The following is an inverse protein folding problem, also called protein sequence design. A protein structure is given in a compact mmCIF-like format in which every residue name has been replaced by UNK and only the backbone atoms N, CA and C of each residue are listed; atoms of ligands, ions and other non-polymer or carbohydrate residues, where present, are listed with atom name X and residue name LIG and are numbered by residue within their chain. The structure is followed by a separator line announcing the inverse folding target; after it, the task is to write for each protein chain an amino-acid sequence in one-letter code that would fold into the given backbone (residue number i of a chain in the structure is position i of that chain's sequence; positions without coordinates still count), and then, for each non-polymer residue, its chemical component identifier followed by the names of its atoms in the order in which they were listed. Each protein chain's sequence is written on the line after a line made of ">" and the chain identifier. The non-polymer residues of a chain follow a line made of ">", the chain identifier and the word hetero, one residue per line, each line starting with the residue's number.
data_IF_243275315699
#
_entry.id   IF_243275315699
#
_cell.length_a   1.000
_cell.length_b   1.000
_cell.length_c   1.000
_cell.angle_alpha   90.00
_cell.angle_beta   90.00
_cell.angle_gamma   90.00
#
_symmetry.space_group_name_H-M   'P 1'
#
loop_
_entity.id
_entity.type
_entity.pdbx_description
1 polymer ?
#
# COMPACT_ATOMS: atom_id res chain seq x y z
N UNK A 1 -4.70 -43.24 -27.19
CA UNK A 1 -4.45 -42.42 -26.97
C UNK A 1 -5.80 -40.74 -26.40
N UNK A 2 -6.23 -41.44 -25.29
CA UNK A 2 -7.74 -40.58 -24.71
C UNK A 2 -7.22 -40.11 -23.47
N UNK A 3 -6.73 -41.02 -22.55
CA UNK A 3 -6.03 -40.46 -21.15
C UNK A 3 -4.96 -39.87 -20.93
N UNK A 4 -4.21 -39.34 -21.86
CA UNK A 4 -3.28 -38.70 -22.15
C UNK A 4 -3.12 -37.35 -22.25
N UNK A 5 -4.47 -37.20 -23.26
CA UNK A 5 -5.19 -35.86 -23.73
C UNK A 5 -5.26 -35.46 -22.42
N UNK A 6 -6.50 -35.72 -22.11
CA UNK A 6 -7.04 -35.60 -20.86
C UNK A 6 -6.03 -34.62 -20.09
N UNK A 7 -5.33 -35.74 -19.53
CA UNK A 7 -4.25 -35.69 -18.61
C UNK A 7 -3.23 -34.06 -18.43
N UNK A 8 -3.19 -34.09 -19.94
CA UNK A 8 -2.61 -32.36 -20.01
C UNK A 8 -3.30 -31.72 -19.96
N UNK A 9 -4.92 -31.59 -20.33
CA UNK A 9 -5.47 -30.46 -20.52
C UNK A 9 -6.12 -29.67 -19.12
N UNK A 10 -5.90 -31.22 -18.08
CA UNK A 10 -6.71 -30.91 -16.77
C UNK A 10 -5.38 -30.14 -16.16
N UNK A 11 -3.57 -30.58 -16.65
CA UNK A 11 -2.90 -29.57 -16.02
C UNK A 11 -2.39 -28.28 -16.53
N UNK A 12 -3.07 -28.25 -17.88
CA UNK A 12 -2.74 -26.85 -18.45
C UNK A 12 -4.01 -25.68 -17.83
N UNK A 13 -5.25 -26.94 -17.28
CA UNK A 13 -6.49 -25.29 -16.93
C UNK A 13 -5.58 -25.19 -15.35
N UNK A 14 -5.58 -25.97 -14.99
CA UNK A 14 -4.88 -26.00 -13.08
C UNK A 14 -3.46 -24.73 -13.75
N UNK A 15 -2.58 -24.89 -14.21
CA UNK A 15 -1.92 -23.88 -14.32
C UNK A 15 -2.75 -22.27 -14.65
N UNK A 16 -3.53 -22.35 -15.35
CA UNK A 16 -4.32 -21.27 -16.34
C UNK A 16 -4.89 -20.27 -14.83
N UNK A 17 -5.52 -21.07 -13.93
CA UNK A 17 -6.08 -21.06 -12.67
C UNK A 17 -5.24 -20.33 -11.70
N UNK A 18 -4.23 -21.13 -11.23
CA UNK A 18 -3.34 -20.56 -10.97
C UNK A 18 -2.32 -19.47 -10.88
N UNK A 19 -1.87 -19.04 -12.37
CA UNK A 19 -1.45 -18.00 -12.66
C UNK A 19 -2.59 -16.24 -12.92
N UNK A 20 -4.22 -17.01 -13.15
CA UNK A 20 -5.14 -16.00 -12.99
C UNK A 20 -5.55 -15.50 -11.73
N UNK A 21 -5.12 -16.32 -10.35
CA UNK A 21 -4.78 -14.74 -9.43
C UNK A 21 -4.44 -14.01 -9.86
N UNK A 22 -5.61 -12.98 -9.18
CA UNK A 22 -5.50 -11.71 -9.69
C UNK A 22 -4.06 -11.64 -8.88
N UNK A 23 -2.94 -11.26 -9.43
CA UNK A 23 -1.87 -10.42 -8.57
C UNK A 23 -2.77 -8.58 -7.91
N UNK A 24 -3.33 -9.02 -7.30
CA UNK A 24 -3.21 -7.86 -6.43
C UNK A 24 -2.44 -7.71 -6.29
N UNK A 25 -1.81 -6.75 -7.75
CA UNK A 25 -0.44 -6.02 -7.79
C UNK A 25 -1.35 -5.25 -6.18
N UNK A 26 -1.07 -5.27 -5.09
CA UNK A 26 -1.02 -4.41 -4.15
C UNK A 26 -0.24 -3.14 -4.71
N UNK A 27 -0.58 -2.04 -5.29
CA UNK A 27 -0.23 -1.18 -5.28
C UNK A 27 -0.13 -0.60 -3.96
N UNK A 28 1.27 -1.07 -3.47
CA UNK A 28 1.92 0.12 -2.35
C UNK A 28 2.08 1.11 -3.67
N UNK A 29 0.55 1.76 -2.88
CA UNK A 29 0.83 3.14 -2.72
C UNK A 29 2.29 3.51 -2.18
N UNK A 30 2.79 4.12 -3.27
CA UNK A 30 4.19 3.91 -2.57
C UNK A 30 4.68 5.31 -1.91
N UNK A 31 3.79 4.64 -0.28
CA UNK A 31 3.56 6.17 0.53
C UNK A 31 5.15 6.61 0.44
N UNK A 32 4.78 7.81 -0.19
CA UNK A 32 6.25 8.71 -0.39
C UNK A 32 6.84 8.62 0.44
N UNK A 33 7.92 7.81 0.64
CA UNK A 33 9.05 7.92 1.89
C UNK A 33 9.41 8.77 1.48
N UNK A 34 9.21 10.05 2.06
CA UNK A 34 9.84 11.39 1.92
C UNK A 34 11.02 11.55 2.98
N UNK A 35 11.91 12.09 3.10
CA UNK A 35 13.19 11.47 3.81
C UNK A 35 13.37 10.22 4.74
N UNK A 36 12.38 8.94 4.07
CA UNK A 36 12.30 7.92 4.97
C UNK A 36 11.38 7.86 5.66
N UNK A 37 10.49 8.84 6.26
CA UNK A 37 9.26 8.92 7.18
C UNK A 37 8.29 8.25 5.83
N UNK A 38 7.52 7.72 6.25
CA UNK A 38 6.45 7.36 5.70
C UNK A 38 5.05 8.05 5.47
N UNK A 39 5.16 8.80 4.81
CA UNK A 39 3.69 9.91 4.50
C UNK A 39 2.57 9.70 3.79
N UNK A 40 1.58 9.91 4.10
CA UNK A 40 0.12 9.84 3.75
C UNK A 40 -1.07 10.64 3.21
N UNK A 41 -1.70 11.15 4.47
CA UNK A 41 -2.61 12.05 4.11
C UNK A 41 -1.92 13.63 4.38
N UNK A 42 -3.02 14.04 3.84
CA UNK A 42 -2.45 15.81 3.52
C UNK A 42 -3.62 16.57 4.96
N UNK A 43 -2.53 16.75 5.46
CA UNK A 43 -3.14 17.76 7.22
C UNK A 43 -3.91 18.83 6.74
N UNK A 44 -4.99 19.05 7.52
CA UNK A 44 -6.11 19.89 6.96
C UNK A 44 -6.29 20.77 8.67
N UNK A 45 -6.97 21.75 8.41
CA UNK A 45 -7.88 21.90 9.37
C UNK A 45 -8.73 21.03 10.79
N UNK A 46 -9.15 20.15 10.24
CA UNK A 46 -9.90 18.69 10.54
C UNK A 46 -8.93 18.00 10.79
N UNK A 47 -7.75 17.56 10.11
CA UNK A 47 -6.41 16.35 10.03
C UNK A 47 -5.33 17.41 10.65
N UNK A 48 -5.32 17.22 12.36
CA UNK A 48 -4.07 18.56 12.64
C UNK A 48 -2.93 17.15 13.05
N UNK A 49 -2.18 16.96 13.80
CA UNK A 49 -0.97 16.58 14.19
C UNK A 49 -1.37 15.58 15.40
N UNK A 50 -2.45 15.79 15.99
CA UNK A 50 -2.69 14.58 17.04
C UNK A 50 -3.57 13.78 16.34
N UNK A 51 -4.12 13.97 15.24
CA UNK A 51 -4.64 12.76 14.40
C UNK A 51 -3.86 12.22 13.30
N UNK A 52 -2.89 12.71 13.00
CA UNK A 52 -2.21 12.44 12.39
C UNK A 52 -1.42 10.98 13.12
N UNK A 53 -0.97 11.33 14.31
CA UNK A 53 -0.28 10.45 15.78
C UNK A 53 -0.80 9.62 15.85
N UNK A 54 -2.01 9.58 16.23
CA UNK A 54 -3.10 9.01 16.43
C UNK A 54 -3.49 7.65 15.36
N UNK A 55 -3.54 7.55 14.01
CA UNK A 55 -3.07 6.94 12.46
C UNK A 55 -1.83 6.18 12.59
N UNK A 56 -1.05 7.16 12.78
CA UNK A 56 0.41 6.50 12.75
C UNK A 56 0.77 5.76 13.86
N UNK A 57 0.27 5.87 15.55
CA UNK A 57 0.19 5.12 16.14
C UNK A 57 -0.53 3.38 15.97
N UNK A 58 -1.84 3.53 15.56
CA UNK A 58 -2.81 2.54 14.73
C UNK A 58 -2.28 1.77 13.92
N UNK A 59 -1.14 2.60 12.66
CA UNK A 59 -0.22 1.67 11.90
C UNK A 59 0.82 1.40 12.33
N UNK A 60 1.15 1.43 14.16
CA UNK A 60 2.28 0.82 14.44
C UNK A 60 3.58 1.73 14.50
N UNK A 61 3.46 2.95 14.12
CA UNK A 61 4.59 3.45 14.29
C UNK A 61 4.46 4.51 15.87
N UNK A 62 5.83 4.51 16.25
CA UNK A 62 5.71 5.23 17.20
C UNK A 62 4.96 6.78 17.59
N UNK A 63 5.36 7.33 16.26
CA UNK A 63 4.68 8.64 16.21
C UNK A 63 4.21 8.80 14.99
N UNK A 64 4.21 10.22 14.58
CA UNK A 64 2.99 11.22 13.26
C UNK A 64 3.16 12.36 13.63
N UNK A 65 3.42 13.12 12.94
CA UNK A 65 3.12 14.95 12.58
C UNK A 65 2.94 14.91 11.55
N UNK A 66 2.35 16.55 11.17
CA UNK A 66 2.34 17.40 9.72
C UNK A 66 3.48 18.30 9.38
N UNK A 67 3.82 17.50 8.53
CA UNK A 67 5.42 18.11 7.83
C UNK A 67 4.71 18.37 6.44
N UNK A 68 5.63 19.63 6.49
CA UNK A 68 5.38 20.61 5.37
C UNK A 68 6.58 19.50 4.22
N UNK A 69 6.51 19.27 3.10
CA UNK A 69 7.79 18.69 2.37
C UNK A 69 8.23 19.32 1.69
N UNK A 70 7.94 20.56 1.21
CA UNK A 70 7.96 21.35 0.49
C UNK A 70 7.40 22.62 0.74
N UNK A 71 7.99 24.60 0.39
CA UNK A 71 7.57 25.29 0.80
C UNK A 71 6.38 25.75 0.02
N UNK A 72 6.21 25.41 -1.20
CA UNK A 72 4.67 25.03 -1.85
C UNK A 72 3.77 24.35 -1.63
N UNK A 73 3.83 23.10 -0.98
CA UNK A 73 3.21 21.80 -1.01
C UNK A 73 2.22 22.30 0.54
N UNK A 74 1.20 21.72 0.53
CA UNK A 74 0.38 21.12 1.98
C UNK A 74 1.26 20.54 2.71
N UNK A 75 0.96 20.57 4.08
CA UNK A 75 1.90 19.44 4.50
C UNK A 75 1.14 17.99 5.09
N UNK A 76 1.63 17.16 4.93
CA UNK A 76 1.25 15.63 4.96
C UNK A 76 1.88 15.61 6.00
N UNK A 77 0.66 14.41 7.07
CA UNK A 77 0.98 13.33 7.79
C UNK A 77 2.04 12.09 7.63
N UNK A 78 2.91 12.68 8.34
CA UNK A 78 4.45 11.68 7.65
C UNK A 78 5.00 10.74 9.11
N UNK A 79 4.62 9.24 9.35
CA UNK A 79 5.40 8.54 10.36
C UNK A 79 6.51 8.66 10.63
N UNK A 80 7.08 8.05 12.04
CA UNK A 80 8.66 7.44 11.94
C UNK A 80 8.71 6.44 12.74
#
# INVERSE_FOLDING_TARGET
>A
MGFTKILVTFFLVGLLVISSSPQNAIASEIKAKINGLECFNTCTSYYDDHKCNVDCLSSGYPAGECYTVSPSQPKKCCCY
#
